data_IF_936781954375
#
_entry.id   IF_936781954375
#
_cell.length_a   1.000
_cell.length_b   1.000
_cell.length_c   1.000
_cell.angle_alpha   90.00
_cell.angle_beta   90.00
_cell.angle_gamma   90.00
#
_symmetry.space_group_name_H-M   'P 1'
#
loop_
_entity.id
_entity.type
_entity.pdbx_description
1 polymer ?
#
# COMPACT_ATOMS: atom_id res chain seq x y z
N UNK A 1 -23.48 48.45 41.02
CA UNK A 1 -23.05 47.20 40.74
C UNK A 1 -21.58 46.80 39.73
N UNK A 2 -21.28 45.65 40.56
CA UNK A 2 -20.48 44.78 40.22
C UNK A 2 -19.43 45.46 38.68
N UNK A 3 -18.56 45.79 38.47
CA UNK A 3 -17.57 45.41 39.14
C UNK A 3 -16.98 43.95 39.20
N UNK A 4 -16.01 43.06 38.30
CA UNK A 4 -15.78 42.02 37.82
C UNK A 4 -15.75 41.10 36.76
N UNK A 5 -15.42 40.37 36.16
CA UNK A 5 -15.37 39.28 34.99
C UNK A 5 -16.13 39.83 34.08
N UNK A 6 -14.71 40.40 33.09
CA UNK A 6 -14.98 40.63 32.09
C UNK A 6 -13.07 40.87 31.24
N UNK A 7 -12.25 39.82 32.25
CA UNK A 7 -10.75 39.63 31.93
C UNK A 7 -10.65 37.98 32.10
N UNK A 8 -10.18 37.18 31.78
CA UNK A 8 -10.35 35.58 31.82
C UNK A 8 -10.71 34.57 30.72
N UNK A 9 -11.20 34.70 29.92
CA UNK A 9 -10.85 33.70 28.53
C UNK A 9 -10.37 34.00 27.70
N UNK A 10 -8.92 34.61 27.32
CA UNK A 10 -8.90 34.50 25.96
C UNK A 10 -7.38 33.62 25.91
N UNK A 11 -6.79 32.74 26.72
CA UNK A 11 -5.80 32.51 26.89
C UNK A 11 -6.02 30.29 27.06
N UNK A 12 -6.70 30.25 26.44
CA UNK A 12 -6.78 28.75 25.86
C UNK A 12 -7.37 28.45 24.47
N UNK A 13 -6.38 29.07 23.38
CA UNK A 13 -6.93 28.73 21.92
C UNK A 13 -5.36 29.29 21.36
N UNK A 14 -4.64 28.97 21.96
CA UNK A 14 -3.00 28.37 21.56
C UNK A 14 -3.07 26.84 20.89
N UNK A 15 -4.17 27.01 19.74
CA UNK A 15 -3.92 25.55 19.22
C UNK A 15 -2.80 25.05 19.03
N UNK A 16 -2.14 24.03 20.27
CA UNK A 16 -1.25 23.53 19.84
C UNK A 16 -1.61 22.73 18.28
N UNK A 17 -0.84 23.41 17.59
CA UNK A 17 -0.26 23.22 15.99
C UNK A 17 0.46 21.50 16.44
N UNK A 18 -0.25 20.69 15.88
CA UNK A 18 0.37 19.40 16.39
C UNK A 18 1.59 19.58 16.25
N UNK A 19 2.19 19.17 16.84
CA UNK A 19 4.15 19.12 17.40
C UNK A 19 4.21 18.21 16.34
N UNK A 20 4.56 18.24 14.80
CA UNK A 20 4.68 17.63 13.65
C UNK A 20 5.85 16.82 14.25
N UNK A 21 5.54 15.29 14.72
CA UNK A 21 6.76 14.66 15.43
C UNK A 21 8.26 15.07 14.71
N UNK A 22 9.13 15.56 15.85
CA UNK A 22 10.58 15.62 15.68
C UNK A 22 10.73 14.85 14.44
N UNK A 23 11.28 15.25 13.26
CA UNK A 23 11.55 13.76 11.91
C UNK A 23 12.46 12.90 12.28
N UNK A 24 11.83 11.32 12.63
CA UNK A 24 13.24 10.83 13.27
C UNK A 24 13.35 10.35 12.03
N UNK A 25 15.08 10.54 12.26
CA UNK A 25 16.10 9.88 10.83
C UNK A 25 15.61 8.36 10.40
N UNK A 26 15.14 7.30 11.74
CA UNK A 26 14.95 6.02 11.44
C UNK A 26 13.39 6.06 10.73
N UNK A 27 12.46 6.77 11.13
CA UNK A 27 11.11 6.56 9.99
C UNK A 27 11.38 7.37 8.75
N UNK A 28 11.77 8.23 8.49
CA UNK A 28 12.52 8.29 7.41
C UNK A 28 12.69 7.39 6.24
N UNK A 29 13.83 6.73 6.95
CA UNK A 29 14.60 5.45 6.35
C UNK A 29 13.33 4.40 6.36
N UNK A 30 12.75 3.94 6.73
CA UNK A 30 11.42 2.97 6.80
C UNK A 30 10.72 3.50 6.02
N UNK A 31 9.78 4.59 5.97
CA UNK A 31 9.00 5.26 5.36
C UNK A 31 9.40 5.25 3.62
N UNK A 32 11.04 5.41 3.25
CA UNK A 32 11.59 5.50 2.33
C UNK A 32 11.38 3.90 1.57
N UNK A 33 11.91 3.10 2.32
CA UNK A 33 12.07 2.04 1.83
C UNK A 33 10.96 1.61 1.54
N UNK A 34 10.17 0.94 2.97
CA UNK A 34 8.68 0.40 2.73
C UNK A 34 7.60 1.05 1.35
N UNK A 35 7.74 2.38 1.77
CA UNK A 35 7.04 3.25 0.16
C UNK A 35 7.71 3.04 -1.26
N UNK A 36 8.98 2.78 -1.11
CA UNK A 36 9.01 2.10 -2.53
C UNK A 36 8.91 0.54 -2.58
N UNK A 37 9.41 -0.32 -2.08
CA UNK A 37 8.99 -1.52 -2.28
C UNK A 37 7.25 -1.71 -2.32
N UNK A 38 6.28 -1.17 -1.52
CA UNK A 38 5.13 -1.11 -1.29
C UNK A 38 4.58 -1.00 -3.20
N UNK A 39 4.99 0.82 -3.53
CA UNK A 39 5.03 1.05 -4.82
C UNK A 39 5.33 -0.01 -6.17
N UNK A 40 6.34 -0.69 -5.99
CA UNK A 40 6.82 -2.00 -6.81
C UNK A 40 5.51 -3.22 -6.96
N UNK A 41 5.28 -3.28 -5.64
CA UNK A 41 4.14 -4.56 -5.47
C UNK A 41 2.72 -3.52 -5.92
N UNK A 42 2.18 -3.02 -5.81
CA UNK A 42 1.02 -1.91 -6.18
C UNK A 42 1.37 -2.20 -7.75
N UNK A 43 2.13 -1.42 -8.37
CA UNK A 43 2.52 -1.47 -9.70
C UNK A 43 2.21 -2.68 -10.37
N UNK A 44 3.07 -3.79 -10.00
CA UNK A 44 2.71 -5.31 -9.79
C UNK A 44 1.58 -5.72 -10.54
N UNK A 45 0.94 -5.47 -9.28
CA UNK A 45 -0.93 -6.13 -8.80
C UNK A 45 -1.71 -5.20 -10.19
N UNK A 46 -1.26 -3.77 -10.59
CA UNK A 46 -1.93 -3.06 -11.57
C UNK A 46 -2.16 -3.96 -12.72
N UNK A 47 -0.80 -4.14 -13.25
CA UNK A 47 -0.22 -4.66 -14.44
C UNK A 47 -1.05 -6.11 -14.18
N UNK A 48 -1.33 -6.98 -13.61
CA UNK A 48 -1.22 -8.02 -13.34
C UNK A 48 -2.81 -8.14 -13.37
N UNK A 49 -3.53 -6.98 -13.03
CA UNK A 49 -5.20 -6.73 -14.01
C UNK A 49 -4.98 -6.05 -15.14
N UNK A 50 -4.22 -5.47 -15.83
CA UNK A 50 -4.28 -5.27 -17.03
C UNK A 50 -4.04 -6.08 -18.29
N UNK A 51 -3.10 -7.27 -17.38
CA UNK A 51 -2.28 -8.22 -18.48
C UNK A 51 -3.94 -9.20 -18.25
N UNK A 52 -4.58 -9.60 -17.70
CA UNK A 52 -6.20 -9.99 -18.02
C UNK A 52 -7.04 -9.19 -18.65
N UNK A 53 -7.26 -8.11 -18.83
CA UNK A 53 -7.89 -7.26 -19.35
C UNK A 53 -7.47 -7.35 -20.82
N UNK A 54 -6.50 -7.63 -21.33
CA UNK A 54 -5.29 -8.03 -22.67
C UNK A 54 -5.69 -9.42 -22.75
N UNK A 55 -6.56 -10.40 -22.22
CA UNK A 55 -6.94 -11.45 -21.98
C UNK A 55 -5.45 -12.72 -22.56
N UNK A 56 -4.34 -12.11 -21.27
CA UNK A 56 -3.29 -13.12 -20.98
C UNK A 56 -3.73 -13.83 -20.11
N UNK A 57 -3.39 -15.08 -20.26
CA UNK A 57 -3.38 -16.33 -19.47
C UNK A 57 -2.87 -16.28 -18.01
N UNK A 58 -3.57 -16.19 -16.63
CA UNK A 58 -3.07 -15.58 -15.35
C UNK A 58 -1.95 -16.43 -15.01
N UNK A 59 -1.57 -17.24 -15.37
CA UNK A 59 -0.35 -17.81 -15.32
C UNK A 59 1.13 -17.62 -15.69
N UNK A 60 0.51 -16.95 -16.94
CA UNK A 60 1.34 -16.42 -17.87
C UNK A 60 1.77 -14.68 -16.95
N UNK A 61 0.70 -14.17 -16.84
CA UNK A 61 0.60 -12.73 -16.21
C UNK A 61 1.26 -12.26 -14.82
N UNK A 62 0.79 -13.85 -14.28
CA UNK A 62 1.95 -13.82 -12.90
C UNK A 62 3.75 -14.24 -12.61
N UNK A 63 3.72 -15.13 -13.96
CA UNK A 63 5.37 -15.13 -14.05
C UNK A 63 5.67 -13.71 -14.43
N UNK A 64 4.94 -12.65 -15.44
CA UNK A 64 5.32 -11.36 -15.60
C UNK A 64 5.50 -10.56 -14.84
N UNK A 65 4.81 -10.31 -13.50
CA UNK A 65 5.14 -9.24 -13.03
C UNK A 65 5.57 -9.81 -11.70
N UNK A 66 5.98 -11.06 -11.10
CA UNK A 66 6.85 -11.93 -10.01
C UNK A 66 7.82 -11.46 -10.58
N UNK A 67 8.07 -11.66 -11.61
CA UNK A 67 9.75 -11.42 -12.10
C UNK A 67 10.17 -9.41 -11.93
N UNK A 68 9.30 -8.92 -12.23
CA UNK A 68 9.29 -7.48 -11.97
C UNK A 68 9.65 -6.81 -11.09
N UNK A 69 8.98 -7.43 -9.78
CA UNK A 69 9.31 -7.31 -8.99
C UNK A 69 10.72 -8.23 -7.95
N UNK A 70 10.76 -9.43 -8.43
CA UNK A 70 12.09 -9.92 -8.22
C UNK A 70 13.42 -9.18 -8.88
N UNK A 71 12.78 -8.34 -10.14
CA UNK A 71 14.55 -7.66 -10.83
C UNK A 71 14.44 -6.40 -10.17
N UNK A 72 13.54 -5.92 -9.50
CA UNK A 72 13.76 -4.37 -8.31
C UNK A 72 15.01 -4.33 -7.54
N UNK A 73 15.58 -3.64 -7.27
CA UNK A 73 16.70 -2.91 -5.93
C UNK A 73 16.19 -3.07 -5.03
N UNK A 74 14.92 -3.15 -5.03
CA UNK A 74 14.49 -3.21 -3.67
C UNK A 74 14.19 -4.24 -3.16
N UNK A 75 13.81 -5.66 -4.18
CA UNK A 75 14.18 -6.89 -4.00
C UNK A 75 14.85 -7.44 -3.80
N UNK A 76 16.04 -7.54 -4.76
CA UNK A 76 17.66 -8.05 -4.38
C UNK A 76 18.38 -7.89 -3.50
N UNK A 77 18.06 -6.22 -2.75
CA UNK A 77 18.87 -5.32 -2.12
C UNK A 77 18.04 -6.11 -0.40
N UNK A 78 16.96 -6.82 -0.57
CA UNK A 78 16.39 -7.24 1.21
C UNK A 78 16.91 -8.32 1.62
N UNK A 79 16.90 -8.81 2.60
CA UNK A 79 17.22 -9.92 3.16
C UNK A 79 16.46 -11.26 3.12
N UNK A 80 16.17 -12.20 3.14
CA UNK A 80 15.69 -13.22 2.87
C UNK A 80 14.58 -13.46 3.60
N UNK A 81 13.98 -12.94 4.81
CA UNK A 81 12.72 -12.98 5.57
C UNK A 81 12.28 -11.70 5.22
N UNK A 82 12.73 -10.55 4.33
CA UNK A 82 11.58 -9.40 3.61
C UNK A 82 11.56 -10.05 2.52
N UNK A 83 12.47 -10.65 1.46
CA UNK A 83 11.60 -11.64 0.28
C UNK A 83 10.88 -12.45 0.44
N UNK A 84 10.63 -13.14 1.61
CA UNK A 84 9.59 -14.06 1.97
C UNK A 84 8.11 -13.59 2.23
N UNK A 85 8.23 -12.39 2.91
CA UNK A 85 7.46 -11.50 2.46
C UNK A 85 7.02 -10.93 1.71
N UNK A 86 7.46 -10.45 0.79
CA UNK A 86 7.14 -9.60 -0.69
C UNK A 86 7.20 -10.65 -1.57
N UNK A 87 7.49 -12.24 -1.52
CA UNK A 87 7.03 -13.16 -2.44
C UNK A 87 5.22 -13.38 -1.59
N UNK A 88 5.28 -13.13 -0.49
CA UNK A 88 3.83 -13.52 -0.19
C UNK A 88 2.78 -12.47 -0.64
N UNK A 89 3.39 -11.51 -0.83
CA UNK A 89 2.72 -10.09 -1.28
C UNK A 89 1.75 -10.18 -2.73
N UNK A 90 2.89 -10.53 -3.39
CA UNK A 90 3.05 -10.96 -5.35
C UNK A 90 2.26 -12.42 -5.20
N UNK A 91 1.94 -13.36 -4.47
CA UNK A 91 1.40 -14.43 -4.18
C UNK A 91 0.01 -13.70 -3.94
N UNK A 92 -0.19 -12.85 -2.95
CA UNK A 92 -2.15 -12.47 -2.80
C UNK A 92 -2.08 -11.68 -3.61
N UNK A 93 -1.43 -10.60 -4.64
CA UNK A 93 -2.07 -10.14 -5.74
C UNK A 93 -2.04 -10.55 -7.18
N UNK A 94 -1.54 -12.29 -7.54
CA UNK A 94 -1.88 -12.64 -8.64
C UNK A 94 -2.81 -13.80 -8.12
N UNK A 95 -2.96 -14.06 -6.90
CA UNK A 95 -4.83 -14.74 -6.74
C UNK A 95 -5.47 -14.79 -7.82
N UNK A 96 -5.73 -15.33 -8.99
CA UNK A 96 -6.71 -15.55 -10.05
C UNK A 96 -8.19 -15.64 -9.80
N UNK A 97 -7.86 -16.51 -8.48
CA UNK A 97 -9.62 -16.92 -8.20
C UNK A 97 -10.32 -16.16 -7.23
N UNK A 98 -9.19 -15.03 -6.10
CA UNK A 98 -9.41 -14.12 -5.70
C UNK A 98 -9.87 -13.14 -6.54
N UNK A 99 -9.38 -13.12 -7.15
CA UNK A 99 -9.68 -11.78 -8.23
C UNK A 99 -10.68 -11.86 -9.04
N UNK A 100 -11.15 -12.70 -9.66
CA UNK A 100 -12.10 -13.23 -10.38
C UNK A 100 -13.70 -13.01 -9.30
N UNK A 101 -13.83 -13.48 -8.69
CA UNK A 101 -14.45 -13.40 -7.74
C UNK A 101 -15.41 -12.30 -7.41
N UNK A 102 -13.76 -11.18 -6.67
CA UNK A 102 -13.64 -9.86 -6.19
C UNK A 102 -14.71 -9.14 -7.74
N UNK A 103 -14.07 -9.25 -8.81
CA UNK A 103 -14.85 -8.69 -10.29
C UNK A 103 -16.26 -9.23 -10.26
N UNK A 104 -16.35 -10.33 -10.28
CA UNK A 104 -18.14 -10.72 -10.43
C UNK A 104 -18.78 -10.43 -9.78
N UNK A 105 -18.25 -9.82 -8.32
CA UNK A 105 -18.71 -9.34 -7.33
C UNK A 105 -19.26 -7.65 -7.44
N UNK A 106 -18.84 -6.79 -8.04
CA UNK A 106 -18.31 -5.73 -8.26
C UNK A 106 -19.07 -5.50 -9.54
N UNK A 107 -19.24 -6.59 -10.49
CA UNK A 107 -20.33 -6.47 -12.00
C UNK A 107 -21.78 -6.24 -11.18
N UNK A 108 -22.09 -7.52 -10.13
CA UNK A 108 -23.45 -7.44 -9.82
C UNK A 108 -23.42 -6.11 -9.00
N UNK A 109 -22.80 -5.49 -8.29
CA UNK A 109 -23.05 -4.19 -7.96
C UNK A 109 -22.99 -2.83 -8.60
N UNK A 110 -23.17 -3.44 -10.13
CA UNK A 110 -23.33 -2.15 -11.40
C UNK A 110 -21.94 -1.39 -11.46
N UNK A 111 -20.65 -1.50 -10.45
CA UNK A 111 -19.69 -1.03 -11.06
C UNK A 111 -19.03 -1.97 -12.09
N UNK A 112 -18.24 -1.09 -13.74
CA UNK A 112 -18.44 -1.18 -14.49
C UNK A 112 -16.82 -1.45 -15.12
N UNK A 113 -16.42 -0.49 -14.29
CA UNK A 113 -14.86 0.00 -14.81
C UNK A 113 -13.60 -1.15 -14.04
N UNK A 114 -13.32 -1.74 -14.76
CA UNK A 114 -11.98 -3.00 -14.70
C UNK A 114 -10.96 -2.13 -14.49
N UNK A 115 -10.60 -1.33 -14.56
CA UNK A 115 -9.10 -0.32 -13.97
C UNK A 115 -9.55 0.04 -12.76
N UNK A 116 -10.66 0.55 -12.37
CA UNK A 116 -11.24 1.08 -10.57
C UNK A 116 -10.90 -0.17 -9.81
N UNK A 117 -11.26 -1.54 -10.32
CA UNK A 117 -11.61 -2.81 -9.45
C UNK A 117 -10.05 -3.16 -9.48
N UNK A 118 -8.81 -3.36 -10.69
CA UNK A 118 -7.47 -3.21 -10.64
C UNK A 118 -6.83 -2.50 -9.32
N UNK A 119 -6.91 -1.17 -9.33
CA UNK A 119 -6.81 -0.38 -8.33
C UNK A 119 -7.18 -0.96 -6.80
N UNK A 120 -8.84 -1.09 -6.84
CA UNK A 120 -8.90 -1.20 -5.58
C UNK A 120 -8.15 -3.09 -5.26
N UNK A 121 -8.29 -3.93 -6.22
CA UNK A 121 -7.75 -5.40 -5.79
C UNK A 121 -5.69 -4.73 -5.42
N UNK A 122 -5.34 -4.15 -6.21
CA UNK A 122 -3.65 -3.63 -5.58
C UNK A 122 -3.67 -3.39 -4.38
N UNK A 123 -4.34 -2.44 -3.68
CA UNK A 123 -4.42 -1.40 -2.56
C UNK A 123 -4.62 -2.02 -1.44
N UNK A 124 -6.01 -3.40 -1.52
CA UNK A 124 -6.35 -3.97 -0.57
C UNK A 124 -5.45 -5.18 -0.54
N UNK A 125 -4.32 -5.79 -1.63
CA UNK A 125 -3.73 -6.89 -1.50
C UNK A 125 -2.15 -6.05 -0.76
N UNK A 126 -1.78 -5.15 -0.95
CA UNK A 126 -0.31 -4.40 -0.86
C UNK A 126 -0.40 -3.80 0.69
N UNK A 127 -1.45 -3.60 1.00
CA UNK A 127 -1.92 -2.63 2.44
C UNK A 127 -0.81 -3.57 3.60
N UNK A 128 -1.58 -4.58 3.67
CA UNK A 128 -0.92 -5.96 4.87
C UNK A 128 0.36 -5.52 4.84
N UNK A 129 1.00 -6.34 3.37
CA UNK A 129 2.80 -5.62 3.42
C UNK A 129 3.37 -4.65 3.76
N UNK A 130 2.38 -3.28 3.07
CA UNK A 130 2.97 -2.16 3.86
C UNK A 130 3.01 -1.76 5.33
N UNK A 131 2.04 -2.42 5.92
CA UNK A 131 1.74 -1.94 7.20
C UNK A 131 2.95 -2.85 8.19
N UNK A 132 3.24 -4.42 7.56
CA UNK A 132 3.77 -5.22 8.17
C UNK A 132 5.44 -4.50 7.80
N UNK A 133 5.98 -3.75 7.02
CA UNK A 133 7.07 -3.23 6.77
C UNK A 133 7.40 -2.14 7.29
N UNK A 134 6.10 -1.33 7.74
CA UNK A 134 6.13 0.10 8.47
C UNK A 134 6.45 -0.68 9.84
N UNK A 135 5.59 -1.74 10.26
CA UNK A 135 5.57 -2.22 12.08
C UNK A 135 7.09 -2.84 12.45
N UNK A 136 7.62 -3.75 11.24
CA UNK A 136 9.21 -4.04 11.59
C UNK A 136 9.70 -3.22 11.26
N UNK A 137 9.85 -1.71 11.31
CA UNK A 137 10.93 -1.15 11.13
C UNK A 137 11.62 -1.61 10.01
N UNK A 138 11.10 -1.99 8.71
CA UNK A 138 12.13 -2.25 7.58
C UNK A 138 12.78 -1.07 6.83
N UNK A 139 14.23 -0.83 6.92
CA UNK A 139 14.97 -0.12 6.37
C UNK A 139 16.18 -0.75 5.55
N UNK A 140 17.13 0.21 4.55
CA UNK A 140 18.24 -0.31 3.62
C UNK A 140 18.70 0.56 3.60
#
# INVERSE_FOLDING_TARGET
MLRSKLIVILAVSAFSTPAMAAVDPLQVRVQDYCGKISTVIVKAAAEYTNQWSNAVKPEEAKIIVTRKVQDSEEYTGASQAVKDEIDRAVNSITDYTAFSKMVEGQMKENERYVGMHGWAWAYHNVSPFTAWCNYNHIER
#
